data_IF_826589011194
#
_entry.id   IF_826589011194
#
_cell.length_a   1.000
_cell.length_b   1.000
_cell.length_c   1.000
_cell.angle_alpha   90.00
_cell.angle_beta   90.00
_cell.angle_gamma   90.00
#
_symmetry.space_group_name_H-M   'P 1'
#
loop_
_entity.id
_entity.type
_entity.pdbx_description
1 polymer ?
#
# COMPACT_ATOMS: atom_id res chain seq x y z
N UNK A 1 -0.01 4.33 -18.51
CA UNK A 1 1.05 4.60 -19.65
C UNK A 1 2.33 5.44 -18.47
N UNK A 2 2.83 4.28 -18.00
CA UNK A 2 4.28 3.91 -16.64
C UNK A 2 5.16 4.78 -16.98
N UNK A 3 5.48 6.20 -16.21
CA UNK A 3 7.26 6.61 -16.52
C UNK A 3 8.26 5.32 -15.83
N UNK A 4 8.49 4.73 -17.56
CA UNK A 4 9.93 3.91 -17.48
C UNK A 4 11.11 4.99 -16.97
N UNK A 5 11.51 5.30 -15.73
CA UNK A 5 12.78 5.50 -15.65
C UNK A 5 13.87 5.25 -15.83
N UNK A 6 14.41 5.22 -17.67
CA UNK A 6 15.63 4.76 -18.43
C UNK A 6 16.22 5.97 -17.83
N UNK A 7 17.53 5.74 -17.82
CA UNK A 7 18.85 6.57 -17.36
C UNK A 7 19.91 6.47 -18.70
N UNK A 8 19.13 5.79 -19.53
CA UNK A 8 19.67 5.50 -21.03
C UNK A 8 18.96 5.50 -21.97
N UNK A 9 19.03 6.56 -23.00
CA UNK A 9 18.30 6.58 -24.16
C UNK A 9 18.93 6.51 -25.72
N UNK A 10 18.86 5.30 -26.49
CA UNK A 10 19.41 5.12 -27.47
C UNK A 10 18.71 6.19 -28.46
N UNK A 11 18.79 7.26 -29.03
CA UNK A 11 18.38 8.15 -30.50
C UNK A 11 19.10 7.75 -31.62
N UNK A 12 18.39 6.87 -32.73
CA UNK A 12 19.19 7.14 -34.15
C UNK A 12 18.98 8.50 -34.91
N UNK A 13 20.20 7.93 -35.21
CA UNK A 13 20.74 9.61 -36.76
C UNK A 13 19.73 10.45 -37.02
N UNK A 14 18.40 9.66 -37.49
CA UNK A 14 17.57 10.17 -38.28
C UNK A 14 16.25 10.63 -37.25
N UNK A 15 16.05 10.15 -35.98
CA UNK A 15 15.40 11.05 -35.11
C UNK A 15 16.01 12.44 -34.57
N UNK A 16 17.35 12.70 -34.61
CA UNK A 16 18.62 13.91 -34.53
C UNK A 16 18.34 14.71 -35.37
N UNK A 17 18.55 14.29 -36.53
CA UNK A 17 18.16 14.90 -37.60
C UNK A 17 16.94 16.01 -37.56
N UNK A 18 15.74 15.10 -37.90
CA UNK A 18 14.19 15.19 -37.42
C UNK A 18 14.11 16.40 -36.16
N UNK A 19 14.64 16.39 -35.16
CA UNK A 19 14.88 17.31 -34.41
C UNK A 19 15.86 18.67 -34.58
N UNK A 20 16.41 18.25 -35.35
CA UNK A 20 17.83 19.95 -35.71
C UNK A 20 19.10 19.26 -34.96
N UNK A 21 19.21 18.00 -34.55
CA UNK A 21 20.24 18.16 -33.85
C UNK A 21 21.38 17.50 -34.63
N UNK A 22 22.34 18.18 -34.35
CA UNK A 22 23.49 18.13 -35.35
C UNK A 22 24.97 17.33 -34.72
N UNK A 23 25.56 16.67 -34.00
CA UNK A 23 26.46 15.75 -33.78
C UNK A 23 27.64 16.03 -34.39
N UNK A 24 28.64 17.30 -34.25
CA UNK A 24 30.58 17.13 -34.56
C UNK A 24 31.30 16.26 -33.99
N UNK A 25 31.90 15.14 -34.23
CA UNK A 25 32.82 15.10 -34.02
C UNK A 25 34.22 14.98 -34.07
N UNK A 26 34.69 15.97 -34.66
CA UNK A 26 36.37 16.82 -34.53
C UNK A 26 36.85 16.09 -33.35
N UNK A 27 38.06 17.20 -33.49
CA UNK A 27 38.54 17.26 -32.36
C UNK A 27 38.18 17.88 -31.21
N UNK A 28 37.23 18.51 -31.40
CA UNK A 28 36.52 18.96 -29.53
C UNK A 28 34.92 18.34 -30.13
N UNK A 29 34.64 17.42 -29.35
CA UNK A 29 33.17 16.90 -29.84
C UNK A 29 32.17 17.72 -29.06
N UNK A 30 30.83 18.19 -30.22
CA UNK A 30 29.84 19.28 -29.87
C UNK A 30 28.70 18.64 -30.12
N UNK A 31 27.99 19.51 -29.97
CA UNK A 31 26.24 19.27 -30.88
C UNK A 31 26.15 20.31 -31.02
N UNK A 32 24.62 21.27 -31.93
CA UNK A 32 23.71 22.33 -31.98
C UNK A 32 22.67 21.66 -32.11
N UNK A 33 21.60 22.45 -31.47
CA UNK A 33 20.78 22.41 -32.07
C UNK A 33 19.77 23.57 -32.54
N UNK A 34 18.95 23.05 -33.49
CA UNK A 34 18.35 23.78 -34.44
C UNK A 34 18.80 24.39 -35.51
N UNK A 35 18.64 25.25 -36.21
CA UNK A 35 19.37 25.94 -37.78
C UNK A 35 20.42 26.64 -37.46
N UNK A 36 20.50 27.13 -36.26
CA UNK A 36 21.63 27.93 -35.97
C UNK A 36 23.05 27.74 -35.32
N UNK A 37 23.73 27.08 -36.30
CA UNK A 37 25.51 26.44 -36.10
C UNK A 37 26.09 27.59 -35.33
N UNK A 38 25.96 28.65 -34.69
CA UNK A 38 27.06 29.43 -34.33
C UNK A 38 26.65 29.12 -32.64
N UNK A 39 25.59 28.19 -31.98
CA UNK A 39 25.25 28.01 -30.71
C UNK A 39 26.13 26.16 -30.83
N UNK A 40 27.10 26.17 -30.08
CA UNK A 40 27.85 25.00 -30.02
C UNK A 40 27.51 24.17 -28.12
N UNK A 41 27.28 23.59 -27.97
CA UNK A 41 26.96 22.65 -26.85
C UNK A 41 28.33 21.91 -26.86
N UNK A 42 28.97 21.82 -25.61
CA UNK A 42 30.00 20.54 -25.51
C UNK A 42 29.81 19.42 -25.03
N UNK A 43 30.10 18.08 -24.78
CA UNK A 43 29.75 16.89 -24.20
C UNK A 43 30.41 17.14 -22.98
N UNK A 44 29.66 17.17 -21.56
CA UNK A 44 30.51 17.14 -20.28
C UNK A 44 30.87 15.55 -20.33
N UNK A 45 32.30 15.87 -20.28
CA UNK A 45 33.23 14.64 -20.05
C UNK A 45 33.35 14.40 -18.60
N UNK A 46 32.37 14.13 -17.99
CA UNK A 46 33.22 13.83 -16.06
C UNK A 46 32.38 13.11 -15.74
N UNK A 47 32.67 11.50 -15.33
CA UNK A 47 32.04 10.89 -14.07
C UNK A 47 31.79 11.39 -12.96
N UNK A 48 32.86 12.44 -12.42
CA UNK A 48 32.45 13.52 -10.97
C UNK A 48 31.97 14.31 -10.97
N UNK A 49 30.99 14.84 -12.33
CA UNK A 49 30.56 15.98 -12.17
C UNK A 49 28.85 15.62 -12.13
N UNK A 50 28.27 14.02 -11.96
CA UNK A 50 27.26 13.39 -11.91
C UNK A 50 27.17 13.40 -10.84
N UNK A 51 28.69 13.61 -9.55
CA UNK A 51 27.74 13.42 -8.39
C UNK A 51 27.32 14.77 -8.26
N UNK A 52 27.92 16.13 -8.59
CA UNK A 52 27.56 17.52 -7.81
C UNK A 52 26.24 17.78 -8.06
N UNK A 53 25.70 17.07 -9.15
CA UNK A 53 24.18 17.43 -9.58
C UNK A 53 23.27 16.13 -8.87
N UNK A 54 23.95 15.83 -7.93
CA UNK A 54 22.78 15.21 -6.76
C UNK A 54 22.65 16.06 -5.74
N UNK A 55 22.47 17.59 -6.15
CA UNK A 55 21.94 18.06 -5.13
C UNK A 55 20.38 17.67 -4.97
N UNK A 56 20.54 17.35 -3.71
CA UNK A 56 19.20 17.53 -2.58
C UNK A 56 17.60 17.30 -3.79
N UNK A 57 17.69 16.06 -4.85
CA UNK A 57 16.61 15.78 -5.43
C UNK A 57 15.39 15.47 -3.64
N UNK A 58 14.82 16.39 -3.21
CA UNK A 58 13.58 16.35 -2.42
C UNK A 58 13.01 15.53 -3.37
N UNK A 59 12.49 14.56 -2.82
CA UNK A 59 11.58 13.35 -3.79
C UNK A 59 10.30 13.97 -3.67
N UNK A 60 10.01 14.26 -4.82
CA UNK A 60 8.41 15.08 -4.90
C UNK A 60 7.56 13.79 -3.78
N UNK A 61 7.79 12.40 -3.34
CA UNK A 61 7.30 11.57 -2.74
C UNK A 61 7.26 11.78 -1.07
N UNK A 62 8.66 12.56 -0.84
CA UNK A 62 8.88 13.05 0.82
C UNK A 62 8.09 14.48 0.59
N UNK A 63 7.86 15.26 0.00
CA UNK A 63 7.44 16.43 0.01
C UNK A 63 6.39 16.13 0.00
N UNK A 64 5.66 15.01 -0.70
CA UNK A 64 3.77 14.64 -0.27
C UNK A 64 3.70 14.06 1.01
N UNK A 65 4.47 12.92 1.67
CA UNK A 65 4.56 12.61 3.19
C UNK A 65 4.49 14.32 4.01
N UNK A 66 5.63 15.31 3.17
CA UNK A 66 5.22 16.01 5.14
C UNK A 66 4.36 16.80 4.66
N UNK A 67 3.80 17.31 3.37
CA UNK A 67 2.83 18.20 3.21
C UNK A 67 1.26 16.93 3.53
N UNK A 68 1.06 16.22 3.10
CA UNK A 68 0.17 15.73 3.29
C UNK A 68 -0.17 14.61 4.71
N UNK A 69 0.84 13.85 4.93
CA UNK A 69 0.46 12.99 5.98
C UNK A 69 1.10 13.25 7.53
N UNK A 70 2.22 14.38 7.14
CA UNK A 70 2.51 14.81 8.49
C UNK A 70 2.14 15.93 9.18
N UNK A 71 1.12 16.42 8.00
CA UNK A 71 0.76 18.04 8.54
C UNK A 71 0.10 18.04 10.04
N UNK A 72 -0.73 16.61 10.27
CA UNK A 72 -1.59 16.56 11.75
C UNK A 72 -0.27 16.31 12.47
N UNK A 73 0.48 15.74 12.43
CA UNK A 73 1.60 15.36 13.23
C UNK A 73 2.05 16.14 14.28
N UNK A 74 1.28 16.04 15.49
CA UNK A 74 2.05 16.27 16.70
C UNK A 74 3.78 15.68 16.93
N UNK A 75 4.74 17.25 16.43
CA UNK A 75 6.03 16.66 16.75
C UNK A 75 6.30 17.78 17.83
N UNK A 76 7.14 17.02 18.71
CA UNK A 76 7.97 17.52 20.07
C UNK A 76 8.38 18.94 19.28
N UNK A 77 7.91 19.91 20.12
CA UNK A 77 8.11 21.48 19.74
C UNK A 77 10.13 21.83 19.98
N UNK A 78 10.35 21.21 21.01
CA UNK A 78 11.66 20.61 21.51
C UNK A 78 13.04 19.99 20.84
N UNK A 79 12.34 19.70 19.49
CA UNK A 79 13.28 18.87 18.89
C UNK A 79 13.89 20.12 17.96
N UNK A 80 15.16 20.11 17.45
CA UNK A 80 16.50 20.78 16.85
C UNK A 80 16.12 20.46 15.63
N UNK A 81 16.25 21.57 14.68
CA UNK A 81 15.71 21.23 13.16
C UNK A 81 16.78 19.93 12.25
N UNK A 82 17.77 19.63 12.96
CA UNK A 82 18.70 18.50 12.41
C UNK A 82 17.93 17.13 12.72
N UNK A 83 17.52 16.96 13.99
CA UNK A 83 17.18 15.99 14.71
C UNK A 83 15.65 15.32 13.53
N UNK A 84 14.71 16.76 13.61
CA UNK A 84 13.65 16.43 12.85
C UNK A 84 13.62 16.42 11.34
N UNK A 85 14.77 16.57 10.27
CA UNK A 85 15.34 16.07 9.20
C UNK A 85 15.25 14.58 9.46
N UNK A 86 16.47 14.14 10.40
CA UNK A 86 16.53 12.67 10.74
C UNK A 86 15.59 11.69 10.70
N UNK A 87 13.97 12.41 11.93
CA UNK A 87 12.90 11.90 12.13
C UNK A 87 11.76 11.33 10.77
N UNK A 88 11.96 12.73 9.74
CA UNK A 88 11.32 12.47 8.34
C UNK A 88 12.17 11.74 7.28
N UNK A 89 13.58 11.41 7.24
CA UNK A 89 14.77 10.38 7.12
C UNK A 89 13.82 8.94 7.34
N UNK A 90 13.73 8.99 8.70
CA UNK A 90 13.24 7.30 8.97
C UNK A 90 11.91 7.58 8.88
N UNK A 91 11.16 8.12 9.31
CA UNK A 91 9.35 7.94 8.23
C UNK A 91 9.61 7.97 6.78
N UNK A 92 10.76 8.44 6.25
CA UNK A 92 10.27 8.02 4.65
C UNK A 92 10.78 7.11 4.34
N UNK A 93 11.87 6.52 4.86
CA UNK A 93 12.80 5.10 5.07
C UNK A 93 11.53 4.10 5.46
N UNK A 94 11.11 4.07 5.97
CA UNK A 94 9.97 3.07 6.60
C UNK A 94 8.68 3.34 6.14
N UNK A 95 8.33 4.30 5.42
CA UNK A 95 6.81 4.64 4.81
C UNK A 95 6.13 3.27 5.07
N UNK A 96 6.48 2.42 4.15
CA UNK A 96 5.34 1.47 4.12
C UNK A 96 4.92 0.42 5.59
N UNK A 97 5.70 0.61 6.30
CA UNK A 97 5.45 0.18 7.57
C UNK A 97 4.11 0.71 8.41
N UNK A 98 3.46 1.83 7.97
CA UNK A 98 2.81 2.50 8.06
C UNK A 98 1.69 2.44 7.81
N UNK A 99 0.48 2.42 8.06
CA UNK A 99 -0.65 2.53 7.78
C UNK A 99 -1.48 3.55 7.08
N UNK A 100 -1.97 3.74 6.08
CA UNK A 100 -2.35 4.91 5.33
C UNK A 100 -3.63 4.87 4.78
N UNK A 101 -4.35 6.26 4.55
CA UNK A 101 -5.92 6.79 4.21
C UNK A 101 -5.76 5.71 3.00
N UNK A 102 -5.03 5.39 2.21
CA UNK A 102 -5.32 4.76 0.59
C UNK A 102 -5.51 3.30 1.39
N UNK A 103 -3.82 2.70 1.89
CA UNK A 103 -3.75 1.18 2.20
C UNK A 103 -3.85 1.36 3.32
N UNK A 104 -5.39 0.82 4.70
CA UNK A 104 -5.33 0.78 5.86
C UNK A 104 -4.75 -0.61 6.32
N UNK A 105 -4.94 -1.56 4.94
CA UNK A 105 -4.43 -2.96 5.47
C UNK A 105 -3.33 -3.63 5.08
N UNK A 106 -2.42 -4.33 6.06
CA UNK A 106 -1.79 -4.61 5.37
C UNK A 106 -2.34 -6.18 4.54
N UNK A 107 -1.37 -6.75 3.47
CA UNK A 107 -1.39 -7.94 2.99
C UNK A 107 -0.30 -9.28 2.66
N UNK A 108 -0.66 -10.50 3.33
CA UNK A 108 0.96 -11.46 3.34
C UNK A 108 0.59 -11.70 1.77
N UNK A 109 1.18 -12.07 0.90
CA UNK A 109 1.13 -12.95 0.09
C UNK A 109 1.80 -14.31 -0.37
N UNK A 110 1.33 -14.98 -0.52
CA UNK A 110 1.62 -16.28 -0.47
C UNK A 110 1.31 -17.36 0.48
N UNK A 111 0.39 -16.59 1.81
CA UNK A 111 -0.02 -16.96 3.17
C UNK A 111 -1.13 -17.45 3.15
N UNK A 112 -2.00 -17.97 2.47
CA UNK A 112 -3.28 -18.66 2.31
C UNK A 112 -3.57 -19.37 3.80
N UNK A 113 -4.44 -18.97 4.59
CA UNK A 113 -5.25 -19.75 5.67
C UNK A 113 -6.19 -21.03 5.81
N UNK A 114 -5.93 -22.01 5.97
CA UNK A 114 -6.93 -23.69 5.35
C UNK A 114 -7.20 -23.28 6.84
N UNK A 115 -9.06 -23.37 6.72
CA UNK A 115 -9.76 -23.48 7.98
C UNK A 115 -10.15 -24.95 7.92
N UNK A 116 -9.69 -26.01 8.86
CA UNK A 116 -10.13 -27.54 8.47
C UNK A 116 -11.31 -27.77 9.69
N UNK A 117 -12.05 -28.39 8.76
CA UNK A 117 -13.73 -28.95 9.54
C UNK A 117 -13.32 -29.80 10.13
N UNK A 118 -14.20 -30.21 11.62
CA UNK A 118 -14.06 -32.03 11.88
C UNK A 118 -15.31 -32.58 11.71
N UNK A 119 -15.95 -32.11 10.45
CA UNK A 119 -17.03 -32.43 9.70
C UNK A 119 -17.17 -33.25 8.74
N UNK A 120 -17.30 -33.52 7.79
CA UNK A 120 -18.02 -34.06 5.98
C UNK A 120 -18.93 -33.50 5.85
N UNK A 121 -18.90 -33.14 4.64
CA UNK A 121 -20.37 -33.00 4.03
C UNK A 121 -21.24 -34.35 3.87
N UNK A 122 -22.27 -34.09 3.27
CA UNK A 122 -23.00 -32.52 3.95
C UNK A 122 -23.18 -31.88 4.97
N UNK A 123 -22.87 -30.91 5.31
CA UNK A 123 -22.54 -29.67 6.34
C UNK A 123 -23.94 -30.10 6.93
N UNK A 124 -24.34 -29.54 8.70
CA UNK A 124 -25.53 -29.50 9.17
C UNK A 124 -26.09 -28.05 8.97
N UNK A 125 -27.08 -28.05 9.12
CA UNK A 125 -27.96 -26.54 9.43
C UNK A 125 -27.54 -25.63 9.85
N UNK A 126 -26.76 -26.03 11.22
CA UNK A 126 -26.29 -25.21 11.88
C UNK A 126 -24.81 -24.11 11.80
N UNK A 127 -24.14 -24.66 10.26
CA UNK A 127 -23.09 -23.97 9.35
C UNK A 127 -23.79 -23.41 8.77
N UNK A 128 -25.24 -23.49 7.70
CA UNK A 128 -25.74 -22.72 6.85
C UNK A 128 -26.59 -21.64 7.84
N UNK A 129 -26.45 -20.70 8.57
CA UNK A 129 -27.47 -20.29 8.90
C UNK A 129 -27.77 -18.67 8.42
N UNK A 130 -29.00 -18.81 8.22
CA UNK A 130 -29.80 -17.38 7.80
C UNK A 130 -29.69 -16.17 8.15
N UNK A 131 -29.10 -14.84 7.82
CA UNK A 131 -29.35 -13.47 8.47
C UNK A 131 -30.11 -13.23 9.63
N UNK A 132 -29.88 -12.31 10.67
CA UNK A 132 -30.74 -11.90 11.39
C UNK A 132 -31.09 -11.00 10.92
N UNK A 133 -32.74 -10.73 11.75
CA UNK A 133 -33.68 -9.55 11.56
C UNK A 133 -33.06 -8.55 11.99
N UNK A 134 -32.73 -7.23 10.92
CA UNK A 134 -31.83 -5.71 11.40
C UNK A 134 -32.70 -5.26 11.70
N UNK A 135 -33.06 -4.34 12.51
CA UNK A 135 -33.08 -2.57 12.41
C UNK A 135 -33.25 -1.83 11.44
N UNK A 136 -34.06 -1.26 10.85
CA UNK A 136 -33.85 -0.11 9.78
C UNK A 136 -32.06 0.75 9.93
N UNK A 137 -32.22 0.86 11.65
CA UNK A 137 -30.74 1.77 11.80
C UNK A 137 -29.59 0.59 11.63
N UNK A 138 -29.80 -0.67 11.81
CA UNK A 138 -28.67 -1.28 11.87
C UNK A 138 -28.37 -2.01 10.24
N UNK A 139 -29.35 -1.82 9.53
CA UNK A 139 -28.82 -2.21 8.10
C UNK A 139 -28.52 -1.37 7.34
N UNK A 140 -29.06 -0.33 7.29
CA UNK A 140 -28.23 0.98 6.84
C UNK A 140 -26.64 0.97 7.42
N UNK A 141 -26.51 0.89 9.11
CA UNK A 141 -24.76 0.91 9.14
C UNK A 141 -23.97 -0.33 8.56
N UNK A 142 -24.95 -2.05 8.85
CA UNK A 142 -24.17 -2.56 7.81
C UNK A 142 -24.18 -2.37 6.79
N UNK A 143 -25.07 -1.75 5.57
CA UNK A 143 -24.46 -1.40 4.62
C UNK A 143 -23.50 -0.69 4.00
N UNK A 144 -23.05 0.03 4.81
CA UNK A 144 -22.13 1.78 5.09
C UNK A 144 -20.49 0.39 5.19
N UNK A 145 -20.51 -0.53 6.40
CA UNK A 145 -19.65 -1.45 6.61
C UNK A 145 -19.29 -2.08 5.90
N UNK A 146 -20.14 -2.83 5.11
CA UNK A 146 -20.03 -4.06 3.75
C UNK A 146 -19.32 -3.28 2.42
N UNK A 147 -19.81 -2.00 2.36
CA UNK A 147 -19.08 -1.08 1.08
C UNK A 147 -17.98 -0.86 1.01
N UNK A 148 -17.61 -0.22 2.81
CA UNK A 148 -16.06 0.38 2.95
C UNK A 148 -15.32 -1.36 2.52
N UNK A 149 -15.89 -2.40 3.65
CA UNK A 149 -14.84 -3.70 3.50
C UNK A 149 -14.78 -4.36 1.65
N UNK A 150 -15.88 -4.22 0.59
CA UNK A 150 -16.04 -4.40 -0.29
C UNK A 150 -14.87 -3.87 -1.53
N UNK A 151 -14.89 -1.82 -0.96
CA UNK A 151 -14.00 -0.78 -1.73
C UNK A 151 -12.32 -1.32 -1.24
N UNK A 152 -12.35 -1.84 0.06
CA UNK A 152 -10.59 -2.29 0.77
C UNK A 152 -10.24 -3.78 0.21
N UNK A 153 -11.06 -4.38 -0.60
CA UNK A 153 -10.83 -5.60 -1.26
C UNK A 153 -10.61 -7.19 -0.42
N UNK A 154 -11.79 -6.81 1.24
CA UNK A 154 -11.49 -7.36 2.00
C UNK A 154 -13.18 -8.49 1.87
N UNK A 155 -14.03 -7.68 1.48
CA UNK A 155 -15.22 -8.81 0.68
C UNK A 155 -15.26 -8.61 -0.50
N UNK A 156 -15.72 -9.95 -0.84
CA UNK A 156 -16.26 -10.12 -2.21
C UNK A 156 -17.50 -10.80 -2.61
N UNK A 157 -18.54 -10.15 -3.49
CA UNK A 157 -19.64 -11.07 -3.88
C UNK A 157 -19.40 -12.19 -4.22
N UNK A 158 -19.98 -13.50 -3.93
CA UNK A 158 -20.24 -14.56 -3.95
C UNK A 158 -20.47 -14.62 -5.82
N UNK A 159 -19.96 -15.52 -6.48
CA UNK A 159 -20.38 -15.43 -7.88
C UNK A 159 -21.93 -16.27 -7.86
N UNK A 160 -22.45 -16.48 -8.83
CA UNK A 160 -23.76 -17.27 -9.26
C UNK A 160 -23.73 -18.93 -9.33
N UNK A 161 -22.51 -19.06 -9.79
CA UNK A 161 -21.53 -20.26 -10.28
C UNK A 161 -21.10 -20.78 -8.90
N UNK A 162 -20.86 -19.87 -7.95
CA UNK A 162 -19.91 -20.77 -6.36
C UNK A 162 -20.93 -21.57 -5.73
N UNK A 163 -21.13 -22.48 -5.26
CA UNK A 163 -22.07 -22.91 -4.09
C UNK A 163 -21.24 -22.48 -2.86
N UNK A 164 -22.20 -21.89 -1.85
CA UNK A 164 -21.85 -21.67 -0.39
C UNK A 164 -22.47 -22.92 0.29
N UNK A 165 -21.50 -23.30 1.03
CA UNK A 165 -22.15 -24.32 1.88
C UNK A 165 -22.14 -24.32 3.27
N UNK A 166 -20.93 -22.85 4.08
CA UNK A 166 -21.30 -21.96 5.17
C UNK A 166 -21.61 -20.94 5.04
N UNK A 167 -22.36 -20.38 5.76
CA UNK A 167 -23.24 -19.11 6.24
C UNK A 167 -22.95 -18.64 7.84
N UNK A 168 -22.27 -17.76 8.06
CA UNK A 168 -22.23 -17.08 9.40
C UNK A 168 -23.23 -15.42 9.10
N UNK A 169 -24.24 -15.28 10.01
CA UNK A 169 -24.60 -14.11 10.44
C UNK A 169 -24.16 -13.02 11.05
N UNK A 170 -24.54 -12.14 10.62
CA UNK A 170 -23.42 -10.25 11.09
C UNK A 170 -24.42 -9.39 11.39
N UNK A 171 -23.95 -8.86 12.58
CA UNK A 171 -24.77 -7.82 13.58
C UNK A 171 -24.16 -6.70 13.22
N UNK A 172 -24.59 -5.43 14.23
CA UNK A 172 -23.92 -4.52 14.53
C UNK A 172 -24.09 -4.41 15.63
N UNK A 173 -23.41 -4.15 16.60
CA UNK A 173 -23.53 -3.61 17.89
C UNK A 173 -22.56 -1.91 18.03
N UNK A 174 -23.18 -1.43 18.84
CA UNK A 174 -23.33 0.20 19.05
C UNK A 174 -22.30 0.06 20.43
N UNK A 175 -21.45 1.17 20.45
CA UNK A 175 -20.74 1.98 21.44
C UNK A 175 -19.89 3.41 21.01
N UNK A 176 -20.41 4.32 22.12
CA UNK A 176 -20.33 5.28 21.87
C UNK A 176 -20.50 6.15 20.85
N UNK A 177 -21.56 5.90 19.84
CA UNK A 177 -22.00 6.75 18.85
C UNK A 177 -22.09 5.86 18.02
N UNK A 178 -20.70 4.87 17.74
CA UNK A 178 -19.98 3.99 16.84
C UNK A 178 -20.55 2.63 16.19
N UNK A 179 -21.28 2.35 15.38
CA UNK A 179 -21.22 1.27 15.03
C UNK A 179 -20.39 -0.06 14.70
N UNK A 180 -20.48 -0.90 14.84
CA UNK A 180 -18.93 -2.15 14.41
C UNK A 180 -19.74 -3.52 14.06
N UNK A 181 -19.58 -4.10 12.90
CA UNK A 181 -19.93 -5.15 12.24
C UNK A 181 -19.19 -6.21 13.04
N UNK A 182 -20.31 -7.26 13.46
CA UNK A 182 -19.59 -8.39 13.85
C UNK A 182 -20.25 -9.64 13.80
N UNK A 183 -19.53 -10.85 13.25
CA UNK A 183 -19.99 -11.91 13.06
C UNK A 183 -20.38 -13.11 13.88
N UNK A 184 -21.58 -13.78 13.47
CA UNK A 184 -21.78 -14.76 14.61
C UNK A 184 -21.22 -16.26 14.29
N UNK A 185 -19.34 -16.04 14.80
CA UNK A 185 -18.74 -17.42 14.69
C UNK A 185 -18.84 -18.79 15.67
N UNK A 186 -19.67 -18.76 16.89
CA UNK A 186 -20.36 -19.67 17.15
C UNK A 186 -20.35 -21.22 16.46
N UNK A 187 -21.17 -20.79 15.93
CA UNK A 187 -21.54 -22.51 14.98
C UNK A 187 -19.85 -23.12 14.47
N UNK A 188 -19.11 -22.41 13.38
CA UNK A 188 -18.28 -22.65 12.73
C UNK A 188 -16.69 -22.90 14.08
N UNK A 189 -17.09 -22.01 14.82
CA UNK A 189 -15.92 -22.14 15.62
C UNK A 189 -15.78 -23.61 16.64
N UNK A 190 -17.30 -24.07 16.71
CA UNK A 190 -17.36 -25.39 17.06
C UNK A 190 -17.08 -27.10 16.47
N UNK A 191 -17.26 -26.55 15.12
CA UNK A 191 -16.68 -27.18 14.14
C UNK A 191 -15.44 -27.05 13.64
N UNK A 192 -14.55 -26.25 14.00
CA UNK A 192 -13.25 -26.28 13.28
C UNK A 192 -12.34 -26.81 14.12
N UNK A 193 -10.93 -27.37 13.73
CA UNK A 193 -10.13 -27.91 14.24
C UNK A 193 -9.51 -26.73 14.46
N UNK A 194 -8.77 -27.21 16.33
CA UNK A 194 -8.03 -25.58 16.67
C UNK A 194 -6.59 -25.75 16.00
N UNK A 195 -6.05 -24.97 15.27
CA UNK A 195 -4.55 -24.86 15.17
C UNK A 195 -3.75 -24.47 16.46
N UNK A 196 -3.66 -25.48 16.91
CA UNK A 196 -2.30 -24.87 18.52
C UNK A 196 -1.11 -24.44 18.21
N UNK A 197 -1.03 -22.78 18.12
CA UNK A 197 -0.35 -22.35 17.92
C UNK A 197 -0.30 -21.40 19.17
N UNK A 198 0.28 -21.94 20.77
CA UNK A 198 0.22 -21.16 22.02
C UNK A 198 0.91 -20.01 21.65
N UNK A 199 -0.22 -19.06 22.23
CA UNK A 199 0.93 -17.83 22.50
C UNK A 199 1.42 -17.47 23.64
N UNK A 200 2.70 -17.08 24.15
CA UNK A 200 3.62 -17.23 25.12
C UNK A 200 2.52 -16.31 26.34
N UNK A 201 2.21 -16.77 27.64
CA UNK A 201 1.55 -15.65 28.62
C UNK A 201 3.07 -14.91 28.55
N UNK A 202 2.11 -13.47 28.64
CA UNK A 202 2.81 -12.26 28.98
C UNK A 202 4.30 -12.62 29.91
N UNK A 203 3.82 -12.72 31.29
CA UNK A 203 4.60 -13.06 31.89
C UNK A 203 5.91 -13.56 31.43
N UNK A 204 5.32 -15.09 31.07
CA UNK A 204 6.60 -15.68 30.42
C UNK A 204 7.42 -15.18 29.71
N UNK A 205 7.08 -14.65 28.49
CA UNK A 205 7.47 -13.60 27.50
C UNK A 205 8.30 -12.99 28.23
N UNK A 206 8.16 -11.73 29.10
CA UNK A 206 8.92 -10.69 29.77
C UNK A 206 10.00 -11.47 30.42
N UNK A 207 10.10 -12.54 31.27
CA UNK A 207 11.05 -13.23 31.76
C UNK A 207 12.23 -13.90 30.75
N UNK A 208 11.85 -14.26 29.54
CA UNK A 208 12.92 -14.61 29.03
C UNK A 208 13.90 -13.72 27.98
N UNK A 209 13.47 -12.00 28.22
CA UNK A 209 14.05 -11.23 27.70
C UNK A 209 15.43 -10.95 28.07
#
# INVERSE_FOLDING_TARGET
MDNCTNNQFILGNNSLSSYGIDISNQKDRYFTIGDNKRQKFGFLNNKEQMKVLKSEEKSPEKDFLIRDQLKEAELNQELTEKIKEKLIDLLFKYRNAFETDKEPLGAIIGHEVDIILNVEKPYLPLLRRTAYQASTRAREALEVHIKELMDLGVLRKVGHNEQVEVTTPVIITWHNGKSRMVGDFRAPNTYTIPDRYPIPRIHETLTQL
#
